data_IF_857397286138
#
_entry.id   IF_857397286138
#
_cell.length_a   1.000
_cell.length_b   1.000
_cell.length_c   1.000
_cell.angle_alpha   90.00
_cell.angle_beta   90.00
_cell.angle_gamma   90.00
#
_symmetry.space_group_name_H-M   'P 1'
#
loop_
_entity.id
_entity.type
_entity.pdbx_description
1 polymer ?
#
# COMPACT_ATOMS: atom_id res chain seq x y z
N UNK A 1 -10.48 -17.85 -15.09
CA UNK A 1 -10.67 -16.33 -15.55
C UNK A 1 -11.15 -15.49 -15.40
N UNK A 2 -12.00 -15.25 -14.33
CA UNK A 2 -12.45 -13.52 -13.34
C UNK A 2 -10.48 -13.38 -12.87
N UNK A 3 -10.35 -13.65 -12.23
CA UNK A 3 -9.19 -13.75 -11.92
C UNK A 3 -7.70 -12.88 -12.89
N UNK A 4 -7.36 -13.64 -13.98
CA UNK A 4 -6.95 -12.99 -15.48
C UNK A 4 -7.01 -11.82 -15.41
N UNK A 5 -8.65 -11.39 -15.68
CA UNK A 5 -9.11 -10.49 -16.47
C UNK A 5 -8.36 -9.12 -15.22
N UNK A 6 -8.71 -10.22 -13.86
CA UNK A 6 -8.71 -9.12 -12.63
C UNK A 6 -7.13 -8.36 -12.74
N UNK A 7 -6.02 -9.16 -13.14
CA UNK A 7 -4.96 -8.95 -12.70
C UNK A 7 -4.09 -7.70 -14.51
N UNK A 8 -4.81 -8.43 -15.73
CA UNK A 8 -4.80 -7.61 -16.63
C UNK A 8 -5.51 -6.13 -16.64
N UNK A 9 -6.21 -5.92 -15.95
CA UNK A 9 -6.74 -4.60 -15.29
C UNK A 9 -6.26 -3.75 -14.50
N UNK A 10 -5.83 -4.14 -13.42
CA UNK A 10 -4.86 -3.56 -12.61
C UNK A 10 -3.68 -3.23 -13.47
N UNK A 11 -2.98 -3.94 -14.18
CA UNK A 11 -1.90 -4.17 -14.60
C UNK A 11 -2.28 -2.50 -15.94
N UNK A 12 -3.38 -2.52 -17.20
CA UNK A 12 -3.62 -1.67 -17.66
C UNK A 12 -3.81 -0.35 -16.91
N UNK A 13 -4.44 -0.48 -15.94
CA UNK A 13 -5.18 0.64 -14.57
C UNK A 13 -3.56 1.37 -14.40
N UNK A 14 -2.32 1.30 -14.39
CA UNK A 14 -1.00 1.51 -14.14
C UNK A 14 -0.66 1.01 -13.15
N UNK A 15 -0.77 0.15 -12.58
CA UNK A 15 -0.73 -0.67 -10.93
C UNK A 15 0.65 -1.50 -10.79
N UNK A 16 1.39 -0.87 -9.89
CA UNK A 16 2.63 -2.08 -9.95
C UNK A 16 2.58 -2.83 -9.94
N UNK A 17 1.36 -3.41 -9.06
CA UNK A 17 1.24 -4.70 -8.33
C UNK A 17 -0.10 -4.97 -8.01
N UNK A 18 -0.38 -6.71 -7.62
CA UNK A 18 -1.73 -6.70 -7.08
C UNK A 18 -1.34 -7.86 -5.53
N UNK A 19 -2.33 -7.35 -4.61
CA UNK A 19 -2.72 -8.54 -3.69
C UNK A 19 -3.64 -9.52 -3.89
N UNK A 20 -3.42 -10.88 -3.51
CA UNK A 20 -4.27 -11.46 -3.93
C UNK A 20 -4.24 -12.66 -2.07
N UNK A 21 -5.70 -12.49 -2.36
CA UNK A 21 -5.89 -14.05 -0.66
C UNK A 21 -6.23 -14.42 -1.08
N UNK A 22 -6.84 -15.58 0.19
CA UNK A 22 -7.33 -16.61 0.17
C UNK A 22 -8.48 -16.89 0.92
N UNK A 23 -9.21 -15.49 1.24
CA UNK A 23 -10.75 -15.91 1.72
C UNK A 23 -11.20 -16.27 0.84
N UNK A 24 -12.76 -16.75 1.51
CA UNK A 24 -13.82 -17.40 1.02
C UNK A 24 -14.41 -15.67 0.99
N UNK A 25 -15.41 -15.81 -0.14
CA UNK A 25 -16.25 -14.10 -0.63
C UNK A 25 -17.29 -14.43 0.14
N UNK A 26 -17.64 -13.69 0.70
CA UNK A 26 -17.34 -11.75 0.90
C UNK A 26 -16.45 -12.18 2.04
N UNK A 27 -15.52 -10.87 1.23
CA UNK A 27 -13.84 -10.93 2.33
C UNK A 27 -14.28 -10.34 3.35
N UNK A 28 -13.39 -10.28 4.77
CA UNK A 28 -13.36 -9.82 5.73
C UNK A 28 -12.07 -8.75 6.14
N UNK A 29 -11.99 -7.86 7.37
CA UNK A 29 -10.46 -7.57 7.40
C UNK A 29 -9.85 -8.70 8.53
N UNK A 30 -8.41 -8.70 8.10
CA UNK A 30 -7.70 -9.30 8.70
C UNK A 30 -7.44 -9.84 10.48
N UNK A 31 -7.93 -8.60 10.56
CA UNK A 31 -7.88 -8.48 12.32
C UNK A 31 -9.84 -8.82 12.68
N UNK A 32 -10.34 -8.83 11.89
CA UNK A 32 -11.92 -8.88 12.46
C UNK A 32 -12.29 -10.63 12.76
N UNK A 33 -13.35 -10.85 13.70
CA UNK A 33 -13.55 -12.22 13.99
C UNK A 33 -14.90 -12.91 12.38
N UNK A 34 -15.09 -14.14 12.29
CA UNK A 34 -15.49 -14.91 11.42
C UNK A 34 -15.22 -14.47 9.85
N UNK A 35 -13.67 -14.30 9.72
CA UNK A 35 -13.42 -14.45 8.77
C UNK A 35 -13.02 -16.53 8.66
N UNK A 36 -12.93 -16.96 6.69
CA UNK A 36 -12.69 -18.29 6.89
C UNK A 36 -11.56 -18.02 5.38
N UNK A 37 -11.18 -19.48 5.14
CA UNK A 37 -10.13 -19.34 3.90
C UNK A 37 -11.05 -20.14 3.48
N UNK A 38 -10.63 -20.28 1.85
CA UNK A 38 -10.87 -21.45 1.00
C UNK A 38 -9.57 -22.73 1.19
N UNK A 39 -9.79 -23.92 0.28
CA UNK A 39 -9.50 -24.92 0.17
C UNK A 39 -7.88 -24.28 -0.47
N UNK A 40 -6.67 -25.24 0.07
CA UNK A 40 -5.25 -25.01 -0.11
C UNK A 40 -5.33 -25.27 -2.05
N UNK A 41 -6.42 -26.15 -2.47
CA UNK A 41 -6.34 -26.16 -4.01
C UNK A 41 -6.93 -25.07 -4.64
N UNK A 42 -8.17 -24.12 -4.34
CA UNK A 42 -8.54 -22.85 -4.86
C UNK A 42 -7.86 -21.77 -4.60
N UNK A 43 -6.75 -21.70 -3.28
CA UNK A 43 -5.77 -20.48 -2.90
C UNK A 43 -5.00 -20.80 -3.94
N UNK A 44 -4.13 -22.06 -4.50
CA UNK A 44 -3.07 -22.36 -5.06
C UNK A 44 -3.55 -22.16 -6.56
N UNK A 45 -5.09 -22.11 -6.81
CA UNK A 45 -5.18 -22.09 -8.66
C UNK A 45 -5.10 -20.56 -8.55
N UNK A 46 -5.63 -20.04 -7.66
CA UNK A 46 -6.18 -18.09 -7.73
C UNK A 46 -4.50 -17.50 -7.95
N UNK A 47 -3.62 -18.34 -7.29
CA UNK A 47 -1.95 -17.76 -7.52
C UNK A 47 -1.68 -18.09 -8.46
N UNK A 48 -1.49 -19.49 -9.23
CA UNK A 48 -1.70 -19.94 -9.92
C UNK A 48 -2.01 -19.25 -11.58
N UNK A 49 -3.50 -18.64 -11.62
CA UNK A 49 -3.96 -18.05 -12.06
C UNK A 49 -3.48 -16.31 -12.76
N UNK A 50 -3.09 -16.32 -11.34
CA UNK A 50 -2.48 -14.67 -11.61
C UNK A 50 -0.85 -14.48 -11.98
N UNK A 51 -0.23 -15.76 -11.59
CA UNK A 51 1.15 -15.78 -12.35
C UNK A 51 1.24 -16.15 -13.63
N UNK A 52 0.00 -17.35 -14.52
CA UNK A 52 0.22 -17.10 -15.47
C UNK A 52 -0.26 -15.96 -16.48
N UNK A 53 -1.16 -15.08 -15.92
CA UNK A 53 -1.70 -13.89 -16.67
C UNK A 53 -0.64 -12.88 -16.65
N UNK A 54 0.54 -12.99 -15.67
CA UNK A 54 1.73 -12.12 -15.67
C UNK A 54 2.38 -12.98 -16.73
N UNK A 55 3.00 -14.08 -16.52
CA UNK A 55 3.75 -14.92 -17.89
C UNK A 55 3.57 -14.93 -19.33
N UNK A 56 1.83 -14.56 -19.53
CA UNK A 56 1.44 -14.15 -20.78
C UNK A 56 1.91 -12.77 -21.44
N UNK A 57 2.57 -11.81 -20.62
CA UNK A 57 3.08 -10.62 -21.04
C UNK A 57 2.54 -9.39 -20.35
N UNK A 58 1.70 -9.76 -18.75
CA UNK A 58 1.04 -8.45 -18.21
C UNK A 58 2.40 -8.59 -17.15
N UNK A 59 3.09 -7.51 -17.28
CA UNK A 59 3.82 -6.92 -16.57
C UNK A 59 3.61 -6.71 -15.00
N UNK A 60 3.47 -6.96 -14.12
CA UNK A 60 2.94 -6.72 -12.78
C UNK A 60 3.76 -7.19 -11.78
N UNK A 61 3.07 -6.80 -10.76
CA UNK A 61 3.76 -7.97 -9.39
C UNK A 61 2.96 -8.34 -8.37
N UNK A 62 3.24 -9.45 -8.01
CA UNK A 62 2.29 -10.69 -7.09
C UNK A 62 2.60 -10.84 -5.68
N UNK A 63 1.71 -9.94 -4.78
CA UNK A 63 1.91 -10.41 -3.86
C UNK A 63 0.42 -11.27 -3.47
N UNK A 64 1.08 -12.71 -2.93
CA UNK A 64 0.46 -13.75 -1.79
C UNK A 64 -0.19 -13.65 -0.85
N UNK A 65 -1.24 -13.27 -0.45
CA UNK A 65 -1.73 -12.79 1.28
C UNK A 65 -2.07 -14.32 1.49
N UNK A 66 -2.17 -14.96 3.12
CA UNK A 66 -2.92 -15.47 3.63
C UNK A 66 -2.91 -15.06 4.73
N UNK A 67 -4.70 -15.62 4.84
CA UNK A 67 -5.59 -15.48 6.10
C UNK A 67 -5.58 -16.67 7.27
N UNK A 68 -4.89 -17.53 6.40
CA UNK A 68 -4.86 -18.71 6.88
C UNK A 68 -4.40 -19.50 8.49
N UNK A 69 -3.52 -17.98 8.89
CA UNK A 69 -3.02 -18.07 10.85
C UNK A 69 -4.54 -18.29 11.45
N UNK A 70 -5.61 -18.36 11.27
CA UNK A 70 -6.47 -18.86 11.77
C UNK A 70 -6.89 -19.81 12.03
N UNK A 71 -6.24 -21.12 11.12
CA UNK A 71 -6.90 -22.43 11.12
C UNK A 71 -5.13 -22.53 11.69
N UNK A 72 -4.02 -22.28 11.96
CA UNK A 72 -3.11 -22.31 12.45
C UNK A 72 -1.78 -21.88 11.93
N UNK A 73 -0.53 -21.40 12.57
CA UNK A 73 0.53 -21.22 12.17
C UNK A 73 1.22 -22.09 10.92
N UNK A 74 1.14 -23.21 10.96
CA UNK A 74 1.74 -24.12 10.16
C UNK A 74 1.05 -24.07 9.12
N UNK A 75 -0.30 -23.67 8.66
CA UNK A 75 -1.17 -24.14 7.62
C UNK A 75 -0.74 -22.19 6.94
N UNK A 76 -0.60 -21.63 7.62
CA UNK A 76 -0.05 -20.54 6.93
C UNK A 76 0.92 -20.49 5.87
N UNK A 77 1.90 -21.15 7.27
CA UNK A 77 3.43 -21.26 6.21
C UNK A 77 3.52 -22.03 4.97
N UNK A 78 2.92 -22.82 5.22
CA UNK A 78 2.49 -24.10 4.08
C UNK A 78 2.02 -23.91 3.03
N UNK A 79 0.73 -22.51 3.21
CA UNK A 79 0.51 -21.95 2.10
C UNK A 79 1.31 -21.07 1.10
N UNK A 80 2.06 -20.43 2.37
CA UNK A 80 3.03 -19.18 1.92
C UNK A 80 4.14 -20.03 1.69
N UNK A 81 4.92 -21.32 1.40
CA UNK A 81 5.30 -21.78 0.65
C UNK A 81 4.66 -21.95 -0.86
N UNK A 82 3.84 -22.94 -0.87
CA UNK A 82 3.02 -22.98 -1.99
C UNK A 82 2.97 -21.73 -3.36
N UNK A 83 2.64 -20.63 -2.18
CA UNK A 83 2.50 -19.40 -2.99
C UNK A 83 3.81 -19.29 -3.73
N UNK A 84 4.76 -19.11 -2.94
CA UNK A 84 6.31 -18.86 -3.71
C UNK A 84 6.38 -19.87 -4.71
N UNK A 85 6.64 -20.93 -4.71
CA UNK A 85 6.94 -22.15 -5.38
C UNK A 85 6.13 -21.58 -6.77
N UNK A 86 5.01 -21.79 -6.46
CA UNK A 86 3.79 -21.16 -7.94
C UNK A 86 4.33 -19.89 -8.57
N UNK A 87 5.27 -19.08 -8.04
CA UNK A 87 5.41 -17.89 -8.70
C UNK A 87 5.14 -17.02 -7.79
N UNK A 88 4.24 -16.61 -7.09
CA UNK A 88 4.61 -15.47 -6.23
C UNK A 88 5.37 -14.27 -5.62
N UNK A 89 5.59 -13.05 -6.28
CA UNK A 89 7.23 -12.41 -5.86
C UNK A 89 7.52 -12.53 -4.89
N UNK A 90 6.53 -11.99 -3.93
CA UNK A 90 6.19 -11.66 -2.56
C UNK A 90 4.91 -12.83 -1.95
N UNK A 91 5.56 -12.92 -0.51
CA UNK A 91 4.14 -13.43 0.67
C UNK A 91 4.02 -12.42 1.64
N UNK A 92 2.68 -12.98 2.09
CA UNK A 92 2.21 -12.12 3.16
C UNK A 92 1.41 -12.96 4.07
N UNK A 93 1.95 -13.21 5.39
CA UNK A 93 1.19 -14.23 6.25
C UNK A 93 0.37 -13.00 7.34
N UNK A 94 -1.24 -12.83 6.72
CA UNK A 94 -1.68 -12.12 7.81
C UNK A 94 -1.96 -12.15 9.38
N UNK A 95 -2.06 -11.61 9.75
CA UNK A 95 -1.97 -11.35 11.88
C UNK A 95 -1.18 -12.42 12.71
N UNK A 96 -0.13 -12.66 12.10
CA UNK A 96 0.75 -13.11 13.11
C UNK A 96 0.95 -13.22 14.63
N UNK A 97 0.79 -13.66 15.30
CA UNK A 97 0.12 -13.28 16.62
C UNK A 97 1.42 -12.68 17.70
N UNK A 98 2.56 -13.02 17.58
CA UNK A 98 3.50 -12.95 18.07
C UNK A 98 4.77 -12.60 17.70
N UNK A 99 6.26 -11.79 17.88
CA UNK A 99 7.16 -12.13 16.76
C UNK A 99 8.13 -13.03 17.03
N UNK A 100 7.82 -13.98 17.76
CA UNK A 100 7.97 -15.97 17.61
C UNK A 100 7.55 -16.01 16.09
N UNK A 101 6.39 -15.85 16.20
CA UNK A 101 5.35 -16.12 14.85
C UNK A 101 6.08 -15.61 13.53
N UNK A 102 6.48 -14.15 13.94
CA UNK A 102 7.05 -12.96 12.74
C UNK A 102 8.38 -14.07 12.34
N UNK A 103 8.86 -14.08 13.43
CA UNK A 103 10.26 -15.02 12.99
C UNK A 103 10.38 -16.24 12.35
N UNK A 104 9.51 -17.13 12.92
CA UNK A 104 9.15 -18.89 12.32
C UNK A 104 8.24 -18.96 10.80
N UNK A 105 7.60 -17.31 10.64
CA UNK A 105 7.48 -16.95 9.43
C UNK A 105 8.32 -16.87 8.00
N UNK A 106 9.37 -16.07 9.05
CA UNK A 106 10.54 -15.49 8.02
C UNK A 106 11.32 -16.44 7.65
N UNK A 107 11.77 -17.29 8.54
CA UNK A 107 12.72 -18.03 8.27
C UNK A 107 12.31 -19.54 8.12
N UNK A 108 11.13 -19.72 7.52
CA UNK A 108 10.84 -20.81 7.16
C UNK A 108 9.91 -21.27 5.46
N UNK A 109 9.80 -19.26 4.95
CA UNK A 109 9.71 -19.15 4.03
C UNK A 109 10.09 -18.62 3.01
N UNK A 110 10.68 -18.89 1.56
CA UNK A 110 12.11 -18.11 0.94
C UNK A 110 11.53 -16.88 0.36
N UNK A 111 12.06 -16.13 0.04
CA UNK A 111 12.24 -14.57 -0.99
C UNK A 111 11.25 -13.63 0.09
N UNK A 112 11.02 -12.46 -0.44
CA UNK A 112 10.65 -11.55 0.25
C UNK A 112 8.90 -11.53 1.05
N UNK A 113 8.75 -10.49 2.42
CA UNK A 113 7.89 -10.54 2.76
C UNK A 113 7.72 -9.90 3.21
N UNK A 114 6.22 -9.34 3.44
CA UNK A 114 5.50 -8.28 3.73
C UNK A 114 5.18 -8.14 5.50
N UNK A 115 5.17 -7.79 6.28
CA UNK A 115 4.22 -7.13 7.60
C UNK A 115 3.69 -6.53 7.22
N UNK A 116 2.33 -6.38 7.92
CA UNK A 116 0.96 -5.59 7.91
C UNK A 116 0.95 -5.03 9.47
N UNK A 117 1.53 -3.78 9.56
CA UNK A 117 1.45 -3.36 10.63
C UNK A 117 0.37 -2.12 11.13
N UNK A 118 -0.85 -2.87 11.61
CA UNK A 118 -2.41 -2.58 11.63
C UNK A 118 -2.00 -1.73 13.35
N UNK A 119 -2.46 -0.60 13.80
CA UNK A 119 -2.67 -0.07 15.42
C UNK A 119 -3.83 -0.59 15.51
N UNK A 120 -3.60 -1.20 17.10
CA UNK A 120 -4.83 -1.57 17.87
C UNK A 120 -5.40 -3.34 17.14
N UNK A 121 -4.37 -3.93 16.06
CA UNK A 121 -4.56 -5.00 15.51
C UNK A 121 -3.84 -6.40 16.39
N UNK A 122 -4.46 -7.68 15.60
CA UNK A 122 -3.60 -8.60 16.21
C UNK A 122 -1.94 -8.41 16.46
N UNK A 123 -1.42 -8.01 15.59
CA UNK A 123 0.18 -8.35 15.34
C UNK A 123 0.65 -6.82 16.07
N UNK A 124 1.85 -7.92 16.91
CA UNK A 124 2.70 -6.81 17.55
C UNK A 124 3.72 -5.57 16.60
N UNK A 125 3.24 -4.47 17.09
CA UNK A 125 4.07 -3.25 15.94
C UNK A 125 5.04 -2.86 16.32
N UNK A 126 5.92 -3.09 15.24
CA UNK A 126 8.13 -3.30 15.59
C UNK A 126 8.16 -2.06 14.78
N UNK A 127 9.21 -1.27 15.32
CA UNK A 127 9.92 -0.60 14.38
C UNK A 127 10.49 -1.29 12.73
N UNK A 128 10.66 -0.50 11.92
CA UNK A 128 11.46 -0.86 10.88
C UNK A 128 12.64 -1.41 10.89
N UNK A 129 13.59 -0.99 11.62
CA UNK A 129 14.72 -1.78 12.06
C UNK A 129 14.51 -3.45 12.54
N UNK A 130 13.68 -3.66 13.29
CA UNK A 130 13.70 -4.81 13.88
C UNK A 130 12.81 -5.70 12.88
N UNK A 131 11.80 -5.14 12.18
CA UNK A 131 11.21 -6.13 11.50
C UNK A 131 12.25 -6.18 9.95
N UNK A 132 13.15 -5.78 9.78
CA UNK A 132 14.12 -6.12 8.79
C UNK A 132 14.97 -7.14 9.13
N UNK A 133 15.58 -7.03 10.63
CA UNK A 133 16.22 -8.10 11.80
C UNK A 133 15.48 -9.30 11.63
N UNK A 134 14.15 -8.90 11.69
CA UNK A 134 13.59 -10.63 11.71
C UNK A 134 13.31 -11.07 10.32
N UNK A 135 13.53 -10.59 9.27
CA UNK A 135 13.67 -10.68 7.51
C UNK A 135 12.46 -10.69 6.81
N UNK A 136 11.68 -9.29 7.18
CA UNK A 136 11.23 -8.48 6.76
C UNK A 136 11.00 -7.72 5.27
N UNK A 137 10.90 -7.34 4.02
CA UNK A 137 11.11 -6.28 3.60
C UNK A 137 10.67 -5.31 3.32
N UNK A 138 9.31 -5.35 3.36
CA UNK A 138 8.16 -4.45 3.61
C UNK A 138 7.45 -4.28 4.20
N UNK A 139 7.27 -3.26 4.99
CA UNK A 139 5.34 -3.25 5.72
C UNK A 139 4.69 -2.06 5.44
N UNK A 140 3.68 -2.27 5.31
CA UNK A 140 2.44 -1.41 5.02
C UNK A 140 2.07 -1.33 6.36
N UNK A 141 1.36 -0.08 6.44
CA UNK A 141 0.63 0.66 7.68
C UNK A 141 -0.65 1.30 6.81
N UNK A 142 -2.04 0.62 6.57
CA UNK A 142 -2.65 0.22 5.31
C UNK A 142 -3.71 1.31 6.33
N UNK A 143 -4.27 1.85 7.46
CA UNK A 143 -4.91 2.68 7.85
C UNK A 143 -4.31 3.74 9.00
N UNK A 144 -3.07 3.55 9.42
CA UNK A 144 -2.68 4.54 9.89
C UNK A 144 -2.81 6.31 9.79
N UNK A 145 -2.70 6.27 8.36
CA UNK A 145 -3.08 7.86 7.94
C UNK A 145 -4.51 8.26 7.99
N UNK A 146 -5.60 7.01 7.66
CA UNK A 146 -6.80 7.57 7.44
C UNK A 146 -7.55 7.51 9.00
N UNK A 147 -6.84 6.71 9.79
CA UNK A 147 -7.22 7.13 11.41
C UNK A 147 -6.67 8.46 11.61
N UNK A 148 -5.43 8.83 11.02
CA UNK A 148 -5.03 10.04 11.84
C UNK A 148 -5.67 11.49 10.99
N UNK A 149 -6.19 11.02 9.99
CA UNK A 149 -6.83 11.93 9.22
C UNK A 149 -8.24 12.01 9.69
N UNK A 150 -9.21 10.89 10.10
CA UNK A 150 -10.30 10.73 10.85
C UNK A 150 -10.39 11.93 11.90
N UNK A 151 -9.42 11.38 12.87
CA UNK A 151 -9.29 12.10 14.22
C UNK A 151 -9.11 13.48 13.97
N UNK A 152 -7.99 14.30 12.99
CA UNK A 152 -8.04 15.57 12.92
C UNK A 152 -9.58 16.06 12.34
N UNK A 153 -10.31 15.28 11.38
CA UNK A 153 -11.46 15.95 11.09
C UNK A 153 -12.34 15.93 12.27
N UNK A 154 -12.47 15.02 13.14
CA UNK A 154 -13.10 14.78 14.27
C UNK A 154 -13.08 15.97 15.19
N UNK A 155 -11.93 16.75 15.17
CA UNK A 155 -11.49 17.37 16.29
C UNK A 155 -11.36 18.64 15.68
N UNK A 156 -11.65 19.31 14.77
CA UNK A 156 -11.84 20.66 13.69
C UNK A 156 -13.43 20.14 14.12
N UNK A 157 -14.21 20.23 13.62
CA UNK A 157 -15.30 19.70 13.89
C UNK A 157 -16.58 20.07 15.11
N UNK A 158 -15.31 18.94 15.82
CA UNK A 158 -15.54 19.76 17.46
C UNK A 158 -15.59 21.58 17.98
N UNK A 159 -14.22 21.69 17.61
CA UNK A 159 -13.80 23.06 17.52
C UNK A 159 -15.35 24.38 16.84
N UNK A 160 -15.01 24.17 15.81
CA UNK A 160 -16.23 24.50 14.61
C UNK A 160 -17.79 24.23 15.21
N UNK A 161 -18.45 23.37 15.72
CA UNK A 161 -19.50 23.21 16.67
C UNK A 161 -19.29 24.08 17.50
N UNK A 162 -18.34 24.01 18.50
CA UNK A 162 -18.22 25.12 19.99
C UNK A 162 -17.94 26.94 19.56
N UNK A 163 -17.89 27.19 18.81
CA UNK A 163 -17.60 28.35 18.08
C UNK A 163 -15.75 28.64 18.53
N UNK A 164 -14.90 27.77 18.79
CA UNK A 164 -13.48 27.62 18.91
C UNK A 164 -12.73 28.11 17.83
N UNK A 165 -12.21 29.10 17.21
CA UNK A 165 -11.67 29.71 15.94
C UNK A 165 -10.50 29.26 16.21
N UNK A 166 -9.38 29.30 17.56
CA UNK A 166 -8.15 29.30 17.46
C UNK A 166 -8.28 28.19 18.05
N UNK A 167 -8.97 27.29 18.59
CA UNK A 167 -8.91 25.64 18.14
C UNK A 167 -8.46 25.33 16.98
N UNK A 168 -9.34 25.69 15.65
CA UNK A 168 -9.41 25.32 14.65
C UNK A 168 -7.77 25.58 13.87
N UNK A 169 -7.49 27.06 14.13
CA UNK A 169 -6.29 27.17 13.59
C UNK A 169 -5.09 26.44 14.39
N UNK A 170 -5.01 26.47 15.07
CA UNK A 170 -3.88 25.00 15.74
C UNK A 170 -3.66 24.39 15.31
N UNK A 171 -4.96 23.60 14.31
CA UNK A 171 -5.01 22.13 13.45
C UNK A 171 -5.26 22.08 12.13
N UNK A 172 -5.39 22.88 11.57
CA UNK A 172 -5.60 23.51 10.05
C UNK A 172 -3.97 23.51 9.31
N UNK A 173 -4.03 23.41 8.20
CA UNK A 173 -2.82 23.74 7.70
C UNK A 173 -2.54 25.08 7.20
N UNK A 174 -1.74 26.12 6.91
CA UNK A 174 -1.13 27.17 6.58
C UNK A 174 -2.05 27.13 4.85
N UNK A 175 -2.28 28.49 4.76
CA UNK A 175 -3.22 28.50 3.40
C UNK A 175 -2.01 28.32 2.51
N UNK A 176 -0.99 28.63 2.64
CA UNK A 176 0.37 28.62 1.93
C UNK A 176 1.00 27.21 1.24
N UNK A 177 0.55 26.46 2.52
CA UNK A 177 0.92 24.99 2.79
C UNK A 177 0.06 24.27 1.81
N UNK A 178 -0.97 24.53 2.27
CA UNK A 178 -2.34 23.70 1.34
C UNK A 178 -1.64 24.05 -0.14
N UNK A 179 -2.18 24.77 -0.74
CA UNK A 179 -1.35 25.45 -2.03
C UNK A 179 -0.11 24.94 -2.82
N UNK A 180 0.55 24.85 -2.14
CA UNK A 180 1.96 24.02 -2.28
C UNK A 180 1.73 22.68 -2.29
N UNK A 181 1.11 22.14 -1.50
CA UNK A 181 0.62 20.56 -1.21
C UNK A 181 -0.74 20.28 -2.22
N UNK A 182 -1.24 21.05 -3.01
CA UNK A 182 -2.25 20.58 -3.64
C UNK A 182 -1.23 20.90 -5.23
N UNK A 183 -0.04 21.76 -5.15
CA UNK A 183 0.45 21.92 -6.47
C UNK A 183 0.24 22.80 -7.42
N UNK A 184 -0.45 23.73 -6.18
CA UNK A 184 -0.29 25.60 -6.83
C UNK A 184 1.25 25.91 -7.72
N UNK A 185 2.19 25.76 -6.94
CA UNK A 185 3.36 26.00 -7.48
C UNK A 185 4.10 25.73 -8.50
N UNK A 186 3.88 24.20 -9.11
CA UNK A 186 4.27 23.98 -10.25
C UNK A 186 3.12 24.76 -11.60
N UNK A 187 2.39 24.62 -11.03
CA UNK A 187 0.76 25.36 -12.03
C UNK A 187 1.10 26.77 -12.40
N UNK A 188 1.81 27.35 -11.05
CA UNK A 188 2.39 29.07 -11.70
C UNK A 188 3.43 29.40 -12.57
N UNK A 189 4.38 28.01 -12.07
CA UNK A 189 5.62 27.97 -12.43
C UNK A 189 5.05 27.73 -14.68
N UNK A 190 4.56 26.69 -14.56
CA UNK A 190 3.84 26.11 -16.02
C UNK A 190 3.06 27.02 -16.56
N UNK A 191 2.28 28.01 -15.99
CA UNK A 191 1.44 29.05 -16.53
C UNK A 191 2.57 30.30 -17.37
N UNK A 192 3.50 30.56 -16.64
CA UNK A 192 4.58 31.64 -17.01
C UNK A 192 5.08 31.24 -18.68
N UNK A 193 5.28 30.21 -18.54
CA UNK A 193 5.46 29.40 -20.21
C UNK A 193 4.25 30.30 -21.14
N UNK A 194 3.18 30.30 -20.58
CA UNK A 194 2.34 30.99 -21.43
C UNK A 194 1.43 32.36 -21.81
N UNK A 195 2.59 32.55 -20.71
CA UNK A 195 2.18 34.47 -20.71
C UNK A 195 2.30 34.64 -21.33
N UNK A 196 1.45 35.26 -22.67
CA UNK A 196 1.64 36.12 -24.09
C UNK A 196 1.46 37.65 -23.98
N UNK A 197 1.52 37.85 -22.14
CA UNK A 197 1.21 39.43 -21.82
C UNK A 197 2.67 39.91 -21.39
N UNK A 198 3.93 38.91 -21.39
CA UNK A 198 5.18 39.17 -20.90
C UNK A 198 5.97 39.63 -22.04
N UNK A 199 6.76 40.88 -21.82
CA UNK A 199 7.34 41.24 -22.89
C UNK A 199 8.31 40.13 -23.64
N UNK A 200 8.54 40.19 -24.59
CA UNK A 200 9.96 39.32 -25.57
C UNK A 200 10.99 39.84 -25.03
N UNK A 201 11.66 38.85 -24.94
CA UNK A 201 13.58 39.17 -24.37
C UNK A 201 13.85 39.78 -25.88
N UNK A 202 14.36 40.64 -25.80
CA UNK A 202 15.31 41.42 -26.68
C UNK A 202 16.51 40.41 -26.83
N UNK A 203 16.90 39.62 -27.80
CA UNK A 203 18.26 38.94 -27.84
C UNK A 203 19.40 40.14 -28.45
N UNK A 204 20.23 40.06 -27.05
CA UNK A 204 21.15 41.27 -27.78
C UNK A 204 22.26 40.65 -28.99
N UNK A 205 21.87 41.99 -29.93
CA UNK A 205 22.73 41.54 -31.37
C UNK A 205 24.44 40.95 -31.06
N UNK A 206 25.34 39.97 -31.24
CA UNK A 206 26.49 39.79 -31.43
C UNK A 206 27.21 41.17 -31.68
N UNK A 207 28.25 41.51 -31.00
CA UNK A 207 28.74 42.60 -31.67
C UNK A 207 30.10 42.38 -32.40
N UNK A 208 29.73 42.29 -33.77
CA UNK A 208 31.11 42.32 -34.53
C UNK A 208 32.43 43.17 -34.00
N UNK A 209 33.41 41.97 -33.68
CA UNK A 209 34.61 42.60 -33.82
C UNK A 209 35.57 43.30 -35.18
N UNK A 210 35.73 44.86 -35.06
CA UNK A 210 36.21 45.35 -35.69
C UNK A 210 38.34 45.87 -35.22
#
# INVERSE_FOLDING_TARGET
MNLKRTVEGYARAGCAGIMLEDQTSPKRCGHTKNKSVVSREEAYTRIKAAVDARTAGTDIFILARTDARIIGLEEAITRCKEFRRLGADMTFLEAPLSIEEMRAYCSQVDGPKMANMLEHGKTPILPGKELRDIGYVLAAYPLTLLSAAMKSMVEVLKCLKSGNSAGVESRILPFSETCRLVGFEEYWEEEKRYDTTAPAEQSKPDAEKS
#
